data_IF_999609093590
#
_entry.id   IF_999609093590
#
_cell.length_a   1.000
_cell.length_b   1.000
_cell.length_c   1.000
_cell.angle_alpha   90.00
_cell.angle_beta   90.00
_cell.angle_gamma   90.00
#
_symmetry.space_group_name_H-M   'P 1'
#
loop_
_entity.id
_entity.type
_entity.pdbx_description
1 polymer ?
#
# COMPACT_ATOMS: atom_id res chain seq x y z
N UNK A 1 -23.62 -6.26 13.52
CA UNK A 1 -22.15 -5.45 13.54
C UNK A 1 -22.21 -4.86 12.69
N UNK A 2 -21.60 -4.13 11.96
CA UNK A 2 -21.47 -3.33 11.17
C UNK A 2 -20.84 -3.87 9.95
N UNK A 3 -20.99 -4.26 8.95
CA UNK A 3 -20.34 -4.53 7.77
C UNK A 3 -19.03 -4.02 7.53
N UNK A 4 -18.82 -2.17 7.26
CA UNK A 4 -17.99 -1.72 6.87
C UNK A 4 -16.54 -2.13 8.28
N UNK A 5 -17.28 -2.15 9.56
CA UNK A 5 -16.22 -2.22 10.64
C UNK A 5 -15.52 -3.38 10.42
N UNK A 6 -15.87 -4.33 10.02
CA UNK A 6 -15.35 -5.66 9.68
C UNK A 6 -14.81 -5.75 8.82
N UNK A 7 -14.85 -5.24 7.63
CA UNK A 7 -13.92 -4.82 6.64
C UNK A 7 -12.85 -4.41 6.99
N UNK A 8 -12.72 -2.92 7.91
CA UNK A 8 -11.73 -1.98 7.66
C UNK A 8 -10.84 -3.12 8.93
N UNK A 9 -11.25 -3.61 10.06
CA UNK A 9 -10.27 -4.59 10.90
C UNK A 9 -9.50 -5.59 10.68
N UNK A 10 -10.14 -6.55 9.62
CA UNK A 10 -9.42 -7.07 8.91
C UNK A 10 -8.62 -6.67 7.52
N UNK A 11 -8.97 -5.12 7.44
CA UNK A 11 -7.93 -4.43 6.63
C UNK A 11 -6.17 -4.10 6.88
N UNK A 12 -6.63 -3.74 8.35
CA UNK A 12 -5.37 -2.83 8.90
C UNK A 12 -4.28 -4.14 9.43
N UNK A 13 -4.99 -5.05 9.74
CA UNK A 13 -3.68 -5.89 10.24
C UNK A 13 -3.16 -6.54 9.46
N UNK A 14 -3.35 -6.45 7.61
CA UNK A 14 -2.57 -7.52 6.63
C UNK A 14 -2.05 -5.85 6.16
N UNK A 15 -2.41 -4.88 6.22
CA UNK A 15 -1.51 -3.39 5.27
C UNK A 15 -0.68 -3.22 6.22
N UNK A 16 -0.58 -3.16 7.81
CA UNK A 16 0.53 -3.17 8.19
C UNK A 16 2.23 -3.60 7.48
N UNK A 17 2.13 -5.15 7.40
CA UNK A 17 2.76 -5.95 6.77
C UNK A 17 3.10 -5.33 5.11
N UNK A 18 1.87 -5.13 4.57
CA UNK A 18 1.91 -4.65 3.48
C UNK A 18 3.18 -3.25 3.15
N UNK A 19 3.19 -2.64 4.23
CA UNK A 19 3.72 -1.51 3.86
C UNK A 19 5.23 -1.57 3.49
N UNK A 20 5.83 -2.52 4.31
CA UNK A 20 7.19 -2.91 4.31
C UNK A 20 7.06 -2.83 3.10
N UNK A 21 6.57 -3.83 2.14
CA UNK A 21 6.91 -4.35 0.80
C UNK A 21 6.19 -3.65 -0.20
N UNK A 22 5.11 -2.76 0.15
CA UNK A 22 5.35 -1.89 -0.94
C UNK A 22 6.32 -0.78 -0.79
N UNK A 23 6.83 -0.42 0.40
CA UNK A 23 8.13 0.93 0.32
C UNK A 23 9.11 0.25 0.08
N UNK A 24 9.67 -0.94 -0.33
CA UNK A 24 10.61 -1.54 -0.74
C UNK A 24 10.58 -1.58 -2.67
N UNK A 25 9.36 -2.23 -2.98
CA UNK A 25 8.92 -2.09 -4.32
C UNK A 25 9.13 0.03 -4.97
N UNK A 26 8.26 0.63 -3.90
CA UNK A 26 8.69 2.03 -4.20
C UNK A 26 10.30 2.76 -4.37
N UNK A 27 11.02 2.13 -3.57
CA UNK A 27 12.19 2.53 -3.22
C UNK A 27 13.28 1.64 -4.43
N UNK A 28 12.54 0.45 -5.20
CA UNK A 28 13.76 -0.01 -6.47
C UNK A 28 12.99 1.01 -7.70
N UNK A 29 12.10 1.44 -7.60
CA UNK A 29 11.66 2.07 -8.99
C UNK A 29 12.14 3.72 -8.70
N UNK A 30 12.74 4.20 -7.77
CA UNK A 30 13.11 5.41 -7.21
C UNK A 30 14.59 5.49 -7.46
N UNK A 31 15.06 4.30 -7.40
CA UNK A 31 16.54 4.04 -7.67
C UNK A 31 16.57 3.63 -9.41
N UNK A 32 15.78 3.30 -9.80
CA UNK A 32 15.87 3.25 -11.20
C UNK A 32 15.34 3.86 -12.38
N UNK A 33 14.63 4.80 -11.48
CA UNK A 33 14.41 6.21 -12.67
C UNK A 33 14.07 7.32 -12.26
N UNK A 34 14.19 8.80 -12.88
CA UNK A 34 14.27 9.81 -12.24
C UNK A 34 12.93 10.55 -12.01
N UNK A 35 12.04 9.52 -11.71
CA UNK A 35 10.71 10.18 -10.99
C UNK A 35 11.02 11.08 -10.17
N UNK A 36 10.41 12.29 -10.69
CA UNK A 36 10.33 13.33 -9.42
C UNK A 36 8.89 13.35 -8.47
N UNK A 37 10.21 13.48 -7.38
CA UNK A 37 9.81 13.06 -5.80
C UNK A 37 8.08 13.27 -5.65
N UNK A 38 7.69 14.64 -5.84
CA UNK A 38 5.94 14.91 -6.14
C UNK A 38 5.48 13.29 -6.27
N UNK A 39 5.81 12.68 -6.67
CA UNK A 39 4.76 11.97 -7.63
C UNK A 39 5.37 10.37 -6.96
N UNK A 40 6.08 10.34 -5.76
CA UNK A 40 6.03 8.97 -5.04
C UNK A 40 5.46 8.37 -4.06
N UNK A 41 4.18 9.71 -3.37
CA UNK A 41 3.19 9.73 -2.77
C UNK A 41 2.20 8.78 -3.22
N UNK A 42 1.67 9.44 -4.67
CA UNK A 42 0.91 8.47 -5.29
C UNK A 42 1.35 7.53 -5.82
N UNK A 43 2.49 6.91 -6.25
CA UNK A 43 3.38 5.48 -7.19
C UNK A 43 2.96 4.86 -5.71
N UNK A 44 3.19 4.84 -4.49
CA UNK A 44 3.01 4.31 -3.67
C UNK A 44 1.78 3.63 -3.57
N UNK A 45 0.63 4.54 -3.71
CA UNK A 45 -0.82 4.49 -3.56
C UNK A 45 -1.06 3.35 -4.58
N UNK A 46 -0.58 3.83 -5.60
CA UNK A 46 -1.15 2.59 -6.89
C UNK A 46 -0.41 1.38 -6.87
N UNK A 47 0.39 1.46 -6.17
CA UNK A 47 1.25 -0.24 -6.35
C UNK A 47 0.37 -0.52 -4.63
N UNK A 48 0.45 0.17 -3.82
CA UNK A 48 -0.51 -0.63 -2.96
C UNK A 48 -1.70 -1.30 -3.57
N UNK A 49 -2.80 -0.18 -4.50
CA UNK A 49 -3.62 -1.07 -4.28
C UNK A 49 -3.60 -2.06 -5.27
N UNK A 50 -2.78 -1.60 -6.57
CA UNK A 50 -2.11 -3.00 -7.67
C UNK A 50 -1.79 -4.11 -6.64
N UNK A 51 -1.11 -4.22 -5.82
CA UNK A 51 -0.61 -5.26 -4.68
C UNK A 51 -2.02 -6.03 -4.19
N UNK A 52 -2.54 -5.57 -3.58
CA UNK A 52 -4.18 -5.56 -3.05
C UNK A 52 -4.88 -6.70 -3.86
N UNK A 53 -4.83 -5.86 -5.14
CA UNK A 53 -5.47 -6.71 -6.55
C UNK A 53 -5.07 -7.40 -6.63
N UNK A 54 -3.49 -7.63 -7.01
CA UNK A 54 -2.69 -9.07 -7.12
C UNK A 54 -3.41 -10.24 -5.80
N UNK A 55 -2.76 -9.82 -4.98
CA UNK A 55 -3.32 -10.96 -3.78
C UNK A 55 -4.76 -11.12 -4.13
N UNK A 56 -6.11 -10.29 -4.12
CA UNK A 56 -7.02 -11.23 -3.84
C UNK A 56 -7.48 -11.79 -4.78
N UNK A 57 -7.08 -11.74 -6.34
CA UNK A 57 -6.93 -12.48 -7.10
C UNK A 57 -6.17 -13.95 -7.30
N UNK A 58 -5.49 -13.72 -6.81
CA UNK A 58 -4.05 -14.68 -6.86
C UNK A 58 -4.59 -15.58 -6.04
N UNK A 59 -4.88 -15.19 -4.68
CA UNK A 59 -5.38 -15.97 -3.40
C UNK A 59 -6.71 -16.30 -3.12
N UNK A 60 -7.55 -15.77 -4.18
CA UNK A 60 -9.13 -15.79 -3.74
C UNK A 60 -9.54 -15.40 -2.52
N UNK A 61 -9.16 -14.02 -2.44
CA UNK A 61 -9.00 -14.09 -1.17
C UNK A 61 -10.48 -12.58 -1.54
N UNK A 62 -11.09 -11.85 -0.34
CA UNK A 62 -12.05 -10.71 0.07
C UNK A 62 -11.77 -9.45 -1.00
N UNK A 63 -12.28 -9.28 -2.13
CA UNK A 63 -11.95 -7.88 -2.80
C UNK A 63 -11.60 -6.93 -2.28
N UNK A 64 -12.91 -6.32 -1.14
CA UNK A 64 -12.51 -5.41 -0.93
C UNK A 64 -11.39 -4.97 -0.05
N UNK A 65 -11.46 -6.11 0.93
CA UNK A 65 -10.95 -6.15 2.51
C UNK A 65 -9.44 -5.79 2.18
N UNK A 66 -8.61 -6.98 0.83
CA UNK A 66 -7.51 -6.68 0.13
C UNK A 66 -6.85 -5.88 -0.20
N UNK A 67 -8.21 -5.17 -1.20
CA UNK A 67 -7.58 -3.89 -1.86
C UNK A 67 -7.45 -2.79 -0.70
N UNK A 68 -8.42 -2.54 0.18
CA UNK A 68 -8.17 -1.64 1.17
C UNK A 68 -7.08 -2.20 2.27
N UNK A 69 -7.12 -3.17 2.31
CA UNK A 69 -5.19 -3.40 2.74
C UNK A 69 -4.37 -3.15 2.20
N UNK A 70 -4.26 -3.16 0.99
CA UNK A 70 -2.96 -2.73 -0.22
C UNK A 70 -3.36 -0.99 -0.46
N UNK A 71 -4.41 -0.36 0.10
CA UNK A 71 -4.19 1.21 -0.28
C UNK A 71 -3.93 1.34 0.95
N UNK A 72 -3.93 1.33 2.69
CA UNK A 72 -4.08 1.18 3.76
C UNK A 72 -2.53 1.36 3.44
N UNK A 73 -1.60 0.46 3.34
CA UNK A 73 -0.55 -0.37 3.02
C UNK A 73 -0.02 0.87 1.94
N UNK A 74 -0.33 0.79 0.99
CA UNK A 74 0.45 2.08 0.11
C UNK A 74 0.18 3.81 1.09
N UNK A 75 -0.74 4.17 1.21
CA UNK A 75 -0.81 5.22 2.22
C UNK A 75 0.46 5.26 3.22
N UNK A 76 0.79 4.19 4.26
CA UNK A 76 0.72 4.18 5.01
C UNK A 76 2.84 3.88 4.56
N UNK A 77 3.24 3.81 3.63
CA UNK A 77 4.51 3.73 2.90
C UNK A 77 4.89 5.02 2.60
N UNK A 78 3.63 5.50 1.67
CA UNK A 78 3.94 6.92 1.37
C UNK A 78 4.30 8.14 2.16
N UNK A 79 3.47 7.73 3.87
CA UNK A 79 3.94 8.27 5.11
C UNK A 79 5.48 7.89 5.88
N UNK A 80 5.48 6.79 5.54
CA UNK A 80 7.53 6.78 5.93
C UNK A 80 8.14 7.28 4.88
N UNK A 81 7.98 7.49 3.65
CA UNK A 81 8.71 8.03 2.85
C UNK A 81 9.05 9.45 3.33
N UNK A 82 7.91 10.15 3.53
CA UNK A 82 7.82 11.76 3.58
C UNK A 82 8.73 12.15 5.09
N UNK A 83 8.20 11.12 5.93
CA UNK A 83 9.41 11.16 7.01
C UNK A 83 10.75 10.77 7.11
N UNK A 84 11.56 10.08 5.66
CA UNK A 84 12.99 10.24 5.81
C UNK A 84 12.78 11.07 4.93
N UNK A 85 12.46 11.84 4.07
CA UNK A 85 13.20 12.82 3.39
C UNK A 85 12.84 14.40 4.13
N UNK A 86 12.48 14.29 5.14
CA UNK A 86 12.64 15.93 6.26
C UNK A 86 13.53 16.01 6.94
N UNK A 87 14.91 14.87 6.85
CA UNK A 87 15.78 14.75 7.74
C UNK A 87 17.20 15.36 6.40
#
# INVERSE_FOLDING_TARGET
MNILIEILDNAVIVAGALVFIINGIVEVIKQATDLDNKYIPLLSLVIGFGIGVAIALGFNLPLAETILAGGIGGLGASGLYDNFKSV
#
